data_IF_192328482723
#
_entry.id   IF_192328482723
#
_cell.length_a   1.000
_cell.length_b   1.000
_cell.length_c   1.000
_cell.angle_alpha   90.00
_cell.angle_beta   90.00
_cell.angle_gamma   90.00
#
_symmetry.space_group_name_H-M   'P 1'
#
loop_
_entity.id
_entity.type
_entity.pdbx_description
1 polymer ?
#
# COMPACT_ATOMS: atom_id res chain seq x y z
N UNK A 1 30.13 22.60 -3.23
CA UNK A 1 30.06 23.96 -3.00
C UNK A 1 30.37 24.74 -3.96
N UNK A 2 29.79 25.19 -5.43
CA UNK A 2 30.49 26.28 -6.42
C UNK A 2 29.22 26.82 -6.72
N UNK A 3 29.00 28.14 -6.22
CA UNK A 3 27.81 28.76 -6.23
C UNK A 3 27.84 29.84 -6.00
N UNK A 4 29.38 30.24 -6.61
CA UNK A 4 30.25 31.58 -6.47
C UNK A 4 30.06 32.42 -7.90
N UNK A 5 30.64 31.44 -8.75
CA UNK A 5 31.63 32.03 -9.95
C UNK A 5 30.57 32.85 -10.90
N UNK A 6 28.47 32.22 -11.12
CA UNK A 6 27.91 32.98 -12.21
C UNK A 6 27.34 34.22 -11.14
N UNK A 7 27.71 34.74 -10.30
CA UNK A 7 26.82 35.91 -10.13
C UNK A 7 27.79 37.19 -11.01
N UNK A 8 28.78 36.95 -11.22
CA UNK A 8 30.13 37.98 -11.51
C UNK A 8 29.94 38.63 -13.12
N UNK A 9 29.43 37.56 -13.84
CA UNK A 9 29.23 37.18 -14.96
C UNK A 9 28.28 38.99 -15.78
N UNK A 10 27.41 39.17 -15.43
CA UNK A 10 26.22 40.15 -15.39
C UNK A 10 27.37 41.59 -15.12
N UNK A 11 28.15 41.22 -14.02
CA UNK A 11 28.88 42.57 -13.76
C UNK A 11 29.95 43.07 -14.34
N UNK A 12 30.77 41.58 -15.02
CA UNK A 12 31.83 41.94 -16.30
C UNK A 12 31.38 42.51 -17.59
N UNK A 13 30.46 41.91 -17.54
CA UNK A 13 29.53 42.09 -19.55
C UNK A 13 29.37 44.13 -19.03
N UNK A 14 28.68 44.38 -18.39
CA UNK A 14 28.07 45.66 -17.62
C UNK A 14 29.33 46.84 -17.89
N UNK A 15 30.57 46.33 -17.42
CA UNK A 15 32.10 47.02 -16.92
C UNK A 15 32.24 46.71 -18.35
N UNK A 16 32.77 45.95 -19.41
CA UNK A 16 32.84 45.92 -20.50
C UNK A 16 31.84 46.58 -21.68
N UNK A 17 30.92 47.05 -21.51
CA UNK A 17 30.24 47.47 -22.15
C UNK A 17 30.25 49.07 -21.69
N UNK A 18 30.71 49.85 -20.35
CA UNK A 18 30.64 50.75 -19.80
C UNK A 18 32.25 51.06 -20.98
N UNK A 19 33.01 50.43 -20.48
CA UNK A 19 34.23 50.80 -21.29
C UNK A 19 34.69 51.10 -22.75
N UNK A 20 33.71 50.52 -23.66
CA UNK A 20 33.53 50.60 -24.76
C UNK A 20 32.72 52.25 -25.05
N UNK A 21 31.42 52.30 -24.38
CA UNK A 21 31.15 53.68 -24.47
C UNK A 21 31.67 54.58 -24.53
N UNK A 22 32.52 54.48 -22.92
CA UNK A 22 33.74 55.63 -22.87
C UNK A 22 35.01 55.53 -24.17
N UNK A 23 34.87 54.73 -24.49
CA UNK A 23 36.25 55.03 -25.72
C UNK A 23 35.68 55.37 -27.08
N UNK A 24 33.83 55.02 -27.17
CA UNK A 24 33.40 55.81 -28.38
C UNK A 24 33.12 57.04 -27.89
N UNK A 25 32.80 57.85 -26.87
CA UNK A 25 32.42 59.05 -26.43
C UNK A 25 34.16 59.57 -26.40
N UNK A 26 35.09 59.21 -26.25
CA UNK A 26 36.04 59.69 -25.88
C UNK A 26 37.10 59.91 -27.40
N UNK A 27 36.90 59.05 -28.15
CA UNK A 27 37.75 59.00 -29.80
C UNK A 27 37.36 59.74 -30.68
N UNK A 28 36.18 60.96 -30.49
CA UNK A 28 35.61 62.10 -31.35
C UNK A 28 35.54 61.24 -32.77
N UNK A 29 34.97 60.16 -32.96
CA UNK A 29 34.66 59.58 -34.49
C UNK A 29 33.29 60.38 -34.74
N UNK A 30 33.75 61.29 -35.47
CA UNK A 30 32.42 61.78 -36.50
C UNK A 30 31.79 60.69 -37.01
N UNK A 31 31.31 59.43 -36.23
CA UNK A 31 30.78 58.18 -36.41
C UNK A 31 28.94 59.01 -37.49
N UNK A 32 29.46 59.27 -38.33
CA UNK A 32 27.94 59.43 -39.60
C UNK A 32 27.51 57.91 -39.27
N UNK A 33 26.69 57.84 -38.34
CA UNK A 33 25.63 56.55 -38.17
C UNK A 33 25.00 56.77 -39.69
N UNK A 34 25.77 55.80 -40.48
CA UNK A 34 24.44 55.81 -41.54
C UNK A 34 23.84 54.47 -40.89
N UNK A 35 22.45 54.41 -41.76
CA UNK A 35 21.13 53.89 -40.75
C UNK A 35 21.84 52.11 -40.73
N UNK A 36 22.99 51.30 -41.14
CA UNK A 36 23.01 50.15 -41.76
C UNK A 36 23.81 49.93 -40.56
N UNK A 37 24.97 51.02 -39.86
CA UNK A 37 25.53 50.58 -38.91
C UNK A 37 25.03 50.75 -37.44
N UNK A 38 23.78 51.63 -37.53
CA UNK A 38 23.20 51.84 -35.90
C UNK A 38 21.88 50.25 -35.80
N UNK A 39 21.32 50.03 -37.41
CA UNK A 39 20.34 48.77 -37.60
C UNK A 39 21.66 47.65 -37.20
N UNK A 40 22.56 47.18 -37.75
CA UNK A 40 23.88 46.34 -37.24
C UNK A 40 23.88 45.85 -35.59
N UNK A 41 23.92 46.91 -34.99
CA UNK A 41 24.00 47.33 -33.33
C UNK A 41 22.74 46.71 -32.67
N UNK A 42 21.71 47.33 -33.25
CA UNK A 42 20.13 46.74 -32.97
C UNK A 42 20.00 45.61 -33.08
N UNK A 43 20.46 45.17 -34.01
CA UNK A 43 20.14 43.70 -34.43
C UNK A 43 21.04 42.55 -33.38
N UNK A 44 22.24 43.21 -33.33
CA UNK A 44 23.17 42.22 -32.22
C UNK A 44 22.47 41.70 -31.01
N UNK A 45 21.87 43.04 -30.53
CA UNK A 45 21.06 43.55 -29.21
C UNK A 45 20.51 42.88 -29.09
N UNK A 46 18.86 42.99 -30.32
CA UNK A 46 17.61 42.32 -30.65
C UNK A 46 18.36 40.44 -30.30
N UNK A 47 19.20 40.11 -31.24
CA UNK A 47 19.82 38.81 -31.12
C UNK A 47 20.30 37.98 -29.87
N UNK A 48 21.31 39.02 -28.93
CA UNK A 48 21.43 38.65 -27.94
C UNK A 48 20.63 38.29 -26.69
N UNK A 49 19.96 39.36 -26.71
CA UNK A 49 18.52 39.64 -25.93
C UNK A 49 17.71 38.02 -26.24
N UNK A 50 17.28 38.02 -27.17
CA UNK A 50 16.38 36.93 -27.79
C UNK A 50 16.94 35.76 -27.40
N UNK A 51 18.12 35.19 -27.09
CA UNK A 51 19.12 34.06 -27.06
C UNK A 51 19.20 33.84 -25.37
N UNK A 52 19.25 34.69 -25.29
CA UNK A 52 19.33 34.31 -23.46
C UNK A 52 17.34 34.07 -23.07
N UNK A 53 16.55 35.07 -23.40
CA UNK A 53 15.24 34.76 -23.17
C UNK A 53 14.91 33.32 -23.22
N UNK A 54 15.21 32.95 -24.73
CA UNK A 54 15.15 31.37 -25.28
C UNK A 54 15.53 30.58 -24.09
N UNK A 55 17.17 30.80 -24.26
CA UNK A 55 17.73 29.92 -23.07
C UNK A 55 17.44 30.10 -21.55
N UNK A 56 17.14 30.73 -20.98
CA UNK A 56 15.60 30.91 -19.86
C UNK A 56 14.24 29.84 -20.11
N UNK A 57 14.11 30.18 -20.78
CA UNK A 57 12.57 29.33 -21.48
C UNK A 57 13.40 28.17 -21.67
N UNK A 58 13.79 27.47 -21.96
CA UNK A 58 14.51 26.17 -22.23
C UNK A 58 14.81 25.59 -20.65
N UNK A 59 15.66 26.27 -20.26
CA UNK A 59 16.49 25.65 -18.95
C UNK A 59 14.94 26.04 -17.71
N UNK A 60 14.37 26.53 -17.87
CA UNK A 60 12.88 26.32 -16.90
C UNK A 60 12.08 25.25 -17.55
N UNK A 61 12.12 25.02 -18.87
CA UNK A 61 11.22 23.83 -19.25
C UNK A 61 11.74 22.52 -18.63
N UNK A 62 13.14 22.16 -19.00
CA UNK A 62 13.89 21.24 -18.67
C UNK A 62 13.85 21.11 -16.90
N UNK A 63 14.13 22.42 -16.22
CA UNK A 63 13.85 21.80 -14.99
C UNK A 63 12.57 21.82 -14.55
N UNK A 64 11.58 22.45 -14.79
CA UNK A 64 10.00 21.61 -14.67
C UNK A 64 9.81 20.21 -15.10
N UNK A 65 10.01 19.83 -16.09
CA UNK A 65 9.62 18.57 -16.65
C UNK A 65 11.10 17.43 -15.80
N UNK A 66 12.08 17.89 -15.12
CA UNK A 66 12.79 16.92 -14.11
C UNK A 66 11.93 16.85 -13.18
N UNK A 67 11.32 18.28 -12.61
CA UNK A 67 10.43 18.14 -11.47
C UNK A 67 9.29 16.97 -11.44
N UNK A 68 8.59 17.60 -12.57
CA UNK A 68 7.31 16.73 -12.73
C UNK A 68 7.69 14.93 -12.91
N UNK A 69 8.86 14.58 -13.62
CA UNK A 69 9.41 13.75 -13.47
C UNK A 69 9.61 12.92 -12.12
N UNK A 70 9.95 13.41 -11.75
CA UNK A 70 10.05 13.07 -10.12
C UNK A 70 9.35 12.79 -8.93
N UNK A 71 8.45 13.99 -9.31
CA UNK A 71 6.26 13.89 -8.29
C UNK A 71 6.36 12.74 -9.45
N UNK A 72 6.20 12.37 -10.43
CA UNK A 72 5.41 11.08 -10.80
C UNK A 72 6.00 9.42 -10.50
N UNK A 73 7.33 9.75 -10.25
CA UNK A 73 8.09 8.51 -9.82
C UNK A 73 7.68 8.68 -8.35
N UNK A 74 7.73 9.71 -7.89
CA UNK A 74 7.33 9.68 -6.01
C UNK A 74 5.98 9.10 -5.82
N UNK A 75 4.92 9.50 -6.77
CA UNK A 75 3.56 9.59 -6.45
C UNK A 75 3.40 7.71 -6.84
N UNK A 76 4.01 6.93 -7.47
CA UNK A 76 3.93 6.04 -8.05
C UNK A 76 4.49 4.92 -7.04
N UNK A 77 5.81 5.71 -6.43
CA UNK A 77 6.27 4.59 -5.30
C UNK A 77 5.12 4.78 -3.85
N UNK A 78 4.39 6.11 -3.91
CA UNK A 78 3.38 6.05 -2.87
C UNK A 78 2.16 5.39 -2.77
N UNK A 79 1.93 5.31 -3.97
CA UNK A 79 0.85 4.35 -4.47
C UNK A 79 1.14 2.50 -3.89
N UNK A 80 2.23 2.55 -4.42
CA UNK A 80 2.60 1.17 -4.45
C UNK A 80 3.08 1.13 -2.91
N UNK A 81 3.64 1.53 -1.63
CA UNK A 81 3.32 1.54 -0.50
C UNK A 81 2.34 1.53 0.05
N UNK A 82 1.58 2.31 -0.21
CA UNK A 82 0.01 2.41 0.77
C UNK A 82 -0.84 1.26 -0.30
N UNK A 83 -0.79 0.19 -1.39
CA UNK A 83 -1.22 -1.16 -1.49
C UNK A 83 -0.71 -2.11 -1.12
N UNK A 84 0.75 -2.05 -0.44
CA UNK A 84 1.40 -3.10 0.22
C UNK A 84 1.00 -2.90 1.28
N UNK A 85 0.72 -1.91 1.97
CA UNK A 85 0.30 -1.59 3.31
C UNK A 85 -0.96 -2.13 3.94
N UNK A 86 -1.79 -1.52 2.70
CA UNK A 86 -3.42 -2.18 2.60
C UNK A 86 -3.39 -3.68 2.97
N UNK A 87 -2.76 -4.60 2.18
CA UNK A 87 -2.79 -5.74 1.89
C UNK A 87 -1.87 -6.56 3.07
N UNK A 88 -1.04 -5.86 3.77
CA UNK A 88 -0.24 -6.47 4.95
C UNK A 88 -1.64 -5.96 6.29
N UNK A 89 -2.13 -4.80 5.99
CA UNK A 89 -3.02 -4.27 7.16
C UNK A 89 -4.32 -5.56 7.39
N UNK A 90 -4.39 -5.68 6.06
CA UNK A 90 -6.13 -6.75 5.91
C UNK A 90 -5.70 -8.38 6.34
N UNK A 91 -4.24 -8.64 6.22
CA UNK A 91 -3.74 -9.96 6.80
C UNK A 91 -3.57 -9.67 8.80
N UNK A 92 -2.93 -8.64 9.18
CA UNK A 92 -2.57 -8.80 10.17
C UNK A 92 -3.89 -8.41 11.22
N UNK A 93 -4.75 -8.06 10.41
CA UNK A 93 -6.79 -8.02 11.04
C UNK A 93 -6.91 -9.56 11.34
N UNK A 94 -7.00 -10.16 9.99
CA UNK A 94 -7.22 -11.72 10.25
C UNK A 94 -6.33 -12.39 11.16
N UNK A 95 -5.22 -12.31 10.94
CA UNK A 95 -4.35 -12.62 12.35
C UNK A 95 -4.74 -12.50 13.81
N UNK A 96 -5.20 -11.03 14.16
CA UNK A 96 -5.99 -10.62 15.13
C UNK A 96 -6.87 -11.71 15.60
N UNK A 97 -8.12 -11.64 14.55
CA UNK A 97 -9.15 -12.10 14.81
C UNK A 97 -9.14 -13.76 15.31
N UNK A 98 -8.19 -14.44 14.08
CA UNK A 98 -7.62 -15.86 14.69
C UNK A 98 -7.34 -16.27 16.04
N UNK A 99 -6.36 -15.20 16.14
CA UNK A 99 -5.95 -14.95 18.13
C UNK A 99 -6.71 -15.24 19.11
N UNK A 100 -7.57 -13.97 18.49
CA UNK A 100 -9.33 -13.75 19.44
C UNK A 100 -9.75 -14.48 19.62
N UNK A 101 -10.36 -15.21 18.50
CA UNK A 101 -10.76 -16.62 18.53
C UNK A 101 -10.39 -17.87 19.06
N UNK A 102 -9.43 -18.12 18.94
CA UNK A 102 -8.92 -19.20 19.68
C UNK A 102 -8.48 -19.21 21.06
N UNK A 103 -8.48 -17.74 21.57
CA UNK A 103 -8.29 -17.15 22.98
C UNK A 103 -9.72 -17.53 23.83
N UNK A 104 -10.60 -16.79 22.81
CA UNK A 104 -11.82 -17.13 23.91
C UNK A 104 -12.73 -18.23 23.68
N UNK A 105 -12.48 -19.06 23.00
CA UNK A 105 -12.66 -20.67 23.01
C UNK A 105 -12.23 -21.34 23.80
N UNK A 106 -10.83 -21.30 23.77
CA UNK A 106 -10.26 -21.89 25.16
C UNK A 106 -10.85 -21.52 26.06
N UNK A 107 -10.88 -20.35 26.55
CA UNK A 107 -11.29 -19.74 27.80
C UNK A 107 -12.65 -20.10 28.29
N UNK A 108 -13.27 -20.36 26.98
CA UNK A 108 -14.93 -20.04 27.48
C UNK A 108 -15.29 -22.19 27.15
N UNK A 109 -14.34 -23.01 26.92
CA UNK A 109 -14.36 -24.38 25.99
C UNK A 109 -15.26 -25.06 27.68
N UNK A 110 -14.90 -25.01 28.83
CA UNK A 110 -15.91 -25.44 29.83
C UNK A 110 -16.93 -25.51 30.27
N UNK A 111 -17.31 -24.21 30.33
CA UNK A 111 -18.56 -23.38 30.79
C UNK A 111 -19.93 -23.30 29.85
N UNK A 112 -19.06 -22.65 28.38
CA UNK A 112 -19.80 -22.32 27.17
C UNK A 112 -19.44 -23.24 25.77
N UNK A 113 -19.58 -24.75 25.92
CA UNK A 113 -18.69 -25.28 24.83
C UNK A 113 -19.23 -24.78 23.80
N UNK A 114 -20.37 -24.74 23.24
CA UNK A 114 -20.92 -24.46 21.89
C UNK A 114 -20.47 -23.42 21.55
N UNK A 115 -20.81 -22.13 22.18
CA UNK A 115 -19.77 -20.86 21.77
C UNK A 115 -18.32 -21.27 21.61
N UNK A 116 -17.57 -22.01 22.18
CA UNK A 116 -15.79 -22.23 22.24
C UNK A 116 -15.90 -22.68 20.50
N UNK A 117 -16.80 -23.81 20.37
CA UNK A 117 -16.68 -24.18 19.09
C UNK A 117 -17.33 -23.48 17.95
N UNK A 118 -17.76 -22.34 18.25
CA UNK A 118 -17.99 -21.22 17.22
C UNK A 118 -17.34 -20.66 17.02
N UNK A 119 -16.27 -20.33 18.09
CA UNK A 119 -14.93 -19.49 18.19
C UNK A 119 -14.05 -20.30 17.21
N UNK A 120 -14.02 -21.65 17.63
CA UNK A 120 -12.88 -22.85 17.03
C UNK A 120 -12.95 -22.64 15.12
N UNK A 121 -14.48 -22.73 14.96
CA UNK A 121 -15.41 -22.20 13.28
C UNK A 121 -14.24 -21.27 12.76
N UNK A 122 -14.65 -20.53 13.65
CA UNK A 122 -14.64 -18.97 13.31
C UNK A 122 -12.69 -18.35 12.98
N UNK A 123 -12.10 -19.08 13.70
CA UNK A 123 -10.81 -19.21 13.91
C UNK A 123 -9.87 -19.97 12.58
N UNK A 124 -10.55 -21.25 12.56
CA UNK A 124 -10.62 -22.00 11.35
C UNK A 124 -10.93 -21.00 10.10
N UNK A 125 -11.34 -20.46 9.41
CA UNK A 125 -12.02 -19.60 8.50
C UNK A 125 -10.57 -18.89 8.08
N UNK A 126 -10.33 -18.03 9.35
CA UNK A 126 -9.58 -16.91 9.36
C UNK A 126 -8.18 -17.48 9.29
N UNK A 127 -7.71 -18.83 9.71
CA UNK A 127 -6.65 -19.52 9.41
C UNK A 127 -6.43 -19.85 8.01
N UNK A 128 -7.45 -20.45 7.34
CA UNK A 128 -7.21 -20.63 5.74
C UNK A 128 -7.21 -19.79 5.65
N UNK A 129 -7.88 -18.36 5.58
CA UNK A 129 -7.61 -16.82 4.87
C UNK A 129 -6.41 -16.88 4.81
N UNK A 130 -5.20 -17.31 6.09
CA UNK A 130 -3.91 -16.60 6.19
C UNK A 130 -3.10 -17.27 5.75
N UNK A 131 -3.75 -19.10 5.18
CA UNK A 131 -2.70 -19.96 4.53
C UNK A 131 -1.68 -20.28 5.65
N UNK A 132 -1.87 -20.36 6.62
CA UNK A 132 -1.10 -20.52 7.69
C UNK A 132 -1.46 -21.92 8.31
N UNK A 133 -0.36 -23.13 7.77
CA UNK A 133 -0.23 -24.25 8.14
C UNK A 133 -0.44 -24.39 9.72
N UNK A 134 0.14 -24.05 10.60
CA UNK A 134 0.27 -23.75 11.94
C UNK A 134 -0.75 -23.39 12.99
N UNK A 135 -1.06 -22.91 12.06
CA UNK A 135 -3.06 -21.68 12.79
C UNK A 135 -4.07 -22.65 12.55
N UNK A 136 -4.24 -23.15 11.11
CA UNK A 136 -4.61 -24.10 10.34
C UNK A 136 -5.34 -25.55 11.05
N UNK A 137 -4.03 -26.30 11.65
CA UNK A 137 -3.76 -27.14 12.57
C UNK A 137 -3.91 -26.87 13.61
N UNK A 138 -3.81 -25.92 14.39
CA UNK A 138 -4.18 -25.46 15.66
C UNK A 138 -5.56 -25.43 16.14
N UNK A 139 -6.62 -24.87 14.89
CA UNK A 139 -8.03 -24.33 15.02
C UNK A 139 -8.52 -25.96 14.62
N UNK A 140 -8.22 -26.82 13.87
CA UNK A 140 -8.81 -27.89 13.66
C UNK A 140 -9.12 -29.00 14.49
N UNK A 141 -7.53 -28.74 15.18
CA UNK A 141 -7.42 -29.75 16.66
C UNK A 141 -8.07 -29.52 17.62
N UNK A 142 -8.38 -27.90 18.22
CA UNK A 142 -9.82 -27.88 19.30
C UNK A 142 -10.79 -28.17 18.21
N UNK A 143 -11.51 -28.23 17.48
CA UNK A 143 -12.67 -28.48 16.94
C UNK A 143 -12.20 -30.36 17.05
N UNK A 144 -11.52 -31.11 16.85
CA UNK A 144 -11.34 -32.39 17.01
C UNK A 144 -11.34 -32.41 18.27
N UNK A 145 -11.08 -31.48 19.31
CA UNK A 145 -11.22 -32.16 20.54
C UNK A 145 -12.34 -31.59 21.43
N UNK A 146 -12.62 -30.91 20.96
CA UNK A 146 -14.25 -30.80 21.06
C UNK A 146 -15.16 -31.79 20.87
N UNK A 147 -15.11 -32.57 19.61
CA UNK A 147 -15.91 -33.60 19.05
C UNK A 147 -15.44 -34.46 19.74
N UNK A 148 -14.45 -35.35 20.31
CA UNK A 148 -13.70 -35.93 20.99
C UNK A 148 -14.32 -36.26 22.47
N UNK A 149 -14.69 -34.90 23.22
CA UNK A 149 -14.93 -34.45 24.62
C UNK A 149 -16.75 -35.08 24.07
N UNK A 150 -17.17 -34.47 23.02
CA UNK A 150 -18.54 -34.68 23.28
C UNK A 150 -18.94 -36.14 22.52
N UNK A 151 -18.37 -37.07 22.76
CA UNK A 151 -18.98 -38.31 22.49
C UNK A 151 -19.44 -38.58 24.13
N UNK A 152 -18.66 -38.09 24.92
CA UNK A 152 -19.01 -38.65 26.91
C UNK A 152 -20.47 -37.43 26.64
N UNK A 153 -20.49 -36.45 26.70
CA UNK A 153 -21.48 -35.74 27.38
C UNK A 153 -21.72 -34.94 26.39
N UNK A 154 -23.11 -34.86 25.14
CA UNK A 154 -23.68 -34.42 23.91
C UNK A 154 -23.99 -33.02 24.47
N UNK A 155 -23.25 -31.74 24.15
CA UNK A 155 -22.72 -30.56 24.97
C UNK A 155 -23.92 -29.57 24.44
N UNK A 156 -24.93 -30.03 23.34
CA UNK A 156 -26.03 -28.91 23.08
C UNK A 156 -27.25 -29.13 23.38
N UNK A 157 -27.55 -30.33 24.36
CA UNK A 157 -28.27 -30.87 25.25
C UNK A 157 -28.23 -30.07 26.79
N UNK A 158 -26.96 -29.94 26.96
CA UNK A 158 -27.04 -28.86 28.56
C UNK A 158 -26.64 -27.09 27.90
N UNK A 159 -26.34 -26.85 27.24
CA UNK A 159 -26.15 -25.58 26.61
C UNK A 159 -26.86 -25.43 25.66
N UNK A 160 -27.69 -24.29 25.47
CA UNK A 160 -28.20 -23.13 24.85
C UNK A 160 -28.34 -22.09 23.82
N UNK A 161 -26.54 -22.03 23.92
CA UNK A 161 -25.90 -21.16 23.19
C UNK A 161 -26.68 -21.99 21.40
N UNK A 162 -27.61 -20.58 20.87
CA UNK A 162 -27.81 -20.74 19.81
C UNK A 162 -26.95 -21.30 18.70
N UNK A 163 -27.18 -22.42 17.98
CA UNK A 163 -25.88 -22.66 16.68
C UNK A 163 -26.57 -23.47 15.27
N UNK A 164 -25.85 -23.01 14.64
CA UNK A 164 -26.37 -23.28 12.97
C UNK A 164 -25.10 -24.09 12.57
N UNK A 165 -25.48 -25.17 12.13
CA UNK A 165 -24.39 -25.82 11.33
C UNK A 165 -23.92 -25.14 10.02
N UNK A 166 -25.55 -24.94 9.34
CA UNK A 166 -25.61 -24.60 7.64
C UNK A 166 -24.18 -23.24 7.60
N UNK A 167 -23.84 -22.79 8.41
CA UNK A 167 -22.88 -21.77 8.32
C UNK A 167 -21.85 -21.90 7.98
N UNK A 168 -21.68 -23.49 8.76
CA UNK A 168 -19.93 -23.82 8.77
C UNK A 168 -20.09 -25.07 8.12
N UNK A 169 -20.79 -25.16 7.04
CA UNK A 169 -20.52 -26.39 5.97
C UNK A 169 -18.99 -26.28 5.12
N UNK A 170 -18.94 -27.68 4.89
CA UNK A 170 -17.24 -28.07 4.29
C UNK A 170 -17.22 -27.27 3.09
N UNK A 171 -18.08 -26.98 2.25
CA UNK A 171 -18.84 -26.17 0.80
C UNK A 171 -18.44 -24.78 1.13
N UNK A 172 -18.74 -24.04 1.99
CA UNK A 172 -18.18 -22.73 2.59
C UNK A 172 -16.83 -22.53 2.50
N UNK A 173 -15.98 -23.62 2.42
CA UNK A 173 -14.58 -23.48 2.78
C UNK A 173 -13.47 -24.09 1.44
N UNK A 174 -14.69 -24.50 0.55
CA UNK A 174 -13.44 -24.56 -0.98
C UNK A 174 -13.16 -23.55 -2.00
N UNK A 175 -13.16 -22.16 -1.22
CA UNK A 175 -12.68 -20.94 -2.35
C UNK A 175 -11.00 -21.44 -1.49
N UNK A 176 -10.99 -21.70 -0.30
CA UNK A 176 -9.19 -21.85 0.13
C UNK A 176 -8.38 -22.56 -0.36
N UNK A 177 -7.23 -21.86 -0.59
CA UNK A 177 -6.25 -22.67 -1.38
C UNK A 177 -5.44 -23.88 -0.68
N UNK A 178 -5.70 -23.55 0.52
CA UNK A 178 -5.76 -24.89 1.76
C UNK A 178 -6.47 -25.45 2.00
N UNK A 179 -7.96 -25.68 1.84
CA UNK A 179 -9.00 -26.27 2.44
C UNK A 179 -9.02 -28.02 1.78
N UNK A 180 -8.24 -28.30 0.67
CA UNK A 180 -7.94 -29.77 -0.11
C UNK A 180 -7.06 -30.35 1.20
N UNK A 181 -6.36 -29.95 1.91
CA UNK A 181 -5.30 -30.38 2.82
C UNK A 181 -6.36 -31.06 4.22
N UNK A 182 -7.11 -30.27 4.20
CA UNK A 182 -7.88 -30.42 5.24
C UNK A 182 -9.22 -30.89 5.37
N UNK A 183 -9.66 -31.14 4.54
CA UNK A 183 -11.34 -31.47 4.11
C UNK A 183 -11.94 -32.78 4.71
N UNK A 184 -11.04 -34.07 4.80
CA UNK A 184 -11.39 -35.39 5.66
C UNK A 184 -11.26 -35.00 6.84
N UNK A 185 -10.98 -34.63 7.93
CA UNK A 185 -10.80 -33.99 8.74
C UNK A 185 -11.93 -33.75 9.62
N UNK A 186 -11.90 -32.19 8.58
CA UNK A 186 -13.25 -31.30 8.60
C UNK A 186 -14.48 -31.65 9.07
N UNK A 187 -14.50 -32.45 7.26
CA UNK A 187 -15.82 -33.39 7.33
C UNK A 187 -16.45 -34.28 8.38
N UNK A 188 -15.25 -34.64 8.86
CA UNK A 188 -15.23 -35.77 9.66
C UNK A 188 -15.80 -34.98 11.09
N UNK A 189 -14.78 -34.06 11.86
CA UNK A 189 -15.62 -33.00 12.61
C UNK A 189 -17.40 -32.54 11.91
N UNK A 190 -16.92 -32.63 10.75
CA UNK A 190 -18.68 -31.00 10.41
C UNK A 190 -19.83 -32.27 10.76
N UNK A 191 -19.69 -33.57 10.15
CA UNK A 191 -20.97 -34.64 10.57
C UNK A 191 -21.35 -35.13 11.78
N UNK A 192 -20.24 -34.86 12.86
CA UNK A 192 -20.24 -35.20 14.23
C UNK A 192 -20.92 -34.39 14.76
N UNK A 193 -20.76 -33.05 14.67
CA UNK A 193 -21.58 -32.08 14.68
C UNK A 193 -22.75 -31.46 14.43
N UNK A 194 -23.17 -32.03 13.68
CA UNK A 194 -24.25 -31.75 12.57
C UNK A 194 -25.15 -33.15 13.09
N UNK A 195 -24.34 -34.00 13.69
CA UNK A 195 -25.28 -35.36 14.14
C UNK A 195 -25.48 -35.10 15.74
N UNK A 196 -24.96 -34.61 16.49
CA UNK A 196 -24.85 -34.02 17.72
C UNK A 196 -26.21 -32.88 18.10
N UNK A 197 -26.02 -32.04 16.85
CA UNK A 197 -27.46 -31.19 17.05
C UNK A 197 -28.54 -31.25 16.86
N UNK A 198 -28.69 -32.31 15.73
CA UNK A 198 -29.86 -33.06 15.42
C UNK A 198 -30.49 -34.44 16.61
N UNK A 199 -29.73 -34.66 17.14
CA UNK A 199 -30.05 -35.58 18.54
C UNK A 199 -30.54 -34.56 19.65
N UNK A 200 -30.30 -33.36 19.47
CA UNK A 200 -30.82 -32.34 20.56
C UNK A 200 -32.43 -32.27 20.44
N UNK A 201 -32.25 -31.99 19.19
CA UNK A 201 -33.82 -31.07 18.43
C UNK A 201 -34.53 -32.41 18.12
N UNK A 202 -34.24 -33.75 18.62
CA UNK A 202 -35.36 -34.93 18.70
C UNK A 202 -35.97 -35.60 20.18
N UNK A 203 -35.18 -34.53 20.98
CA UNK A 203 -35.31 -34.42 22.25
C UNK A 203 -36.59 -33.25 23.04
#
# INVERSE_FOLDING_TARGET
MNKSHNRNIVSWIALALSIIACIITWARVDVYFTNDTFVGIMAGFMGACATILVGVQIYNSIETSRKIKDIDNLQTKITKDIDFLKDEKERLEHYTNYRTFISLGVATSKERPIFALKKYLNALNEALYLNDARCINRALSNIEIFCRKSEVINPFTINKDPFNANLYKPENLEEYQSFPLIIDRYKTCYNKIVKLQQECQKQ
#
